data_IF_142960588615
#
_entry.id   IF_142960588615
#
_cell.length_a   1.000
_cell.length_b   1.000
_cell.length_c   1.000
_cell.angle_alpha   90.00
_cell.angle_beta   90.00
_cell.angle_gamma   90.00
#
_symmetry.space_group_name_H-M   'P 1'
#
loop_
_entity.id
_entity.type
_entity.pdbx_description
1 polymer ?
#
# COMPACT_ATOMS: atom_id res chain seq x y z
N UNK A 1 -19.56 0.60 -3.58
CA UNK A 1 -21.02 -0.65 -3.44
C UNK A 1 -20.42 -1.09 -1.97
N UNK A 2 -21.40 -1.48 -0.93
CA UNK A 2 -20.79 -2.84 -0.25
C UNK A 2 -20.81 -4.02 -0.83
N UNK A 3 -19.62 -4.68 -0.46
CA UNK A 3 -19.38 -6.07 -0.58
C UNK A 3 -20.28 -7.35 -0.53
N UNK A 4 -21.12 -8.17 -0.81
CA UNK A 4 -22.13 -8.86 -0.62
C UNK A 4 -21.39 -9.87 0.16
N UNK A 5 -22.18 -10.53 1.06
CA UNK A 5 -21.93 -11.88 1.40
C UNK A 5 -21.07 -12.79 0.79
N UNK A 6 -22.31 -13.13 -0.56
CA UNK A 6 -21.83 -14.25 -1.15
C UNK A 6 -19.74 -13.53 -2.35
N UNK A 7 -19.58 -12.11 -2.22
CA UNK A 7 -18.63 -11.62 -2.71
C UNK A 7 -17.66 -12.33 -2.05
N UNK A 8 -17.39 -12.40 -0.53
CA UNK A 8 -16.69 -12.81 0.31
C UNK A 8 -16.33 -14.11 0.29
N UNK A 9 -17.27 -14.90 -0.47
CA UNK A 9 -16.82 -16.73 -0.24
C UNK A 9 -15.78 -16.92 -1.23
N UNK A 10 -16.07 -16.01 -2.31
CA UNK A 10 -15.26 -16.40 -3.82
C UNK A 10 -14.29 -14.77 -4.25
N UNK A 11 -13.05 -15.03 -3.71
CA UNK A 11 -12.15 -14.16 -4.15
C UNK A 11 -11.79 -14.17 -5.85
N UNK A 12 -12.25 -14.75 -6.99
CA UNK A 12 -12.54 -14.01 -8.12
C UNK A 12 -13.56 -13.27 -8.45
N UNK A 13 -14.61 -13.69 -7.30
CA UNK A 13 -16.32 -12.73 -7.63
C UNK A 13 -15.74 -11.46 -7.29
N UNK A 14 -15.16 -11.46 -5.42
CA UNK A 14 -14.42 -10.49 -5.04
C UNK A 14 -14.09 -9.41 -6.03
N UNK A 15 -12.86 -10.18 -6.61
CA UNK A 15 -11.65 -9.06 -7.08
C UNK A 15 -12.36 -8.74 -8.55
N UNK A 16 -13.36 -9.20 -9.14
CA UNK A 16 -13.93 -8.80 -10.13
C UNK A 16 -14.83 -7.53 -10.23
N UNK A 17 -15.63 -7.74 -9.13
CA UNK A 17 -16.67 -6.76 -8.71
C UNK A 17 -16.11 -5.42 -7.49
N UNK A 18 -15.52 -5.95 -6.65
CA UNK A 18 -14.43 -5.14 -5.86
C UNK A 18 -13.02 -4.51 -5.98
N UNK A 19 -13.31 -3.48 -6.23
CA UNK A 19 -11.85 -2.64 -6.02
C UNK A 19 -10.63 -2.44 -5.12
N UNK A 20 -10.78 -3.72 -4.00
CA UNK A 20 -10.22 -3.91 -2.90
C UNK A 20 -9.42 -4.98 -2.33
N UNK A 21 -8.49 -4.99 -1.54
CA UNK A 21 -7.70 -6.32 -1.57
C UNK A 21 -8.59 -7.35 -0.55
N UNK A 22 -8.38 -8.79 -1.29
CA UNK A 22 -9.50 -9.61 -0.49
C UNK A 22 -9.00 -9.75 1.15
N UNK A 23 -7.67 -10.06 1.12
CA UNK A 23 -7.48 -10.68 2.85
C UNK A 23 -8.12 -9.36 3.64
N UNK A 24 -7.32 -8.05 3.05
CA UNK A 24 -8.12 -6.76 4.01
C UNK A 24 -9.32 -6.78 3.90
N UNK A 25 -10.29 -6.94 3.31
CA UNK A 25 -11.37 -6.73 3.18
C UNK A 25 -12.32 -7.78 4.32
N UNK A 26 -11.50 -8.69 4.30
CA UNK A 26 -12.04 -10.37 5.19
C UNK A 26 -11.75 -9.63 6.71
N UNK A 27 -10.42 -8.99 6.67
CA UNK A 27 -9.82 -8.80 8.14
C UNK A 27 -11.15 -7.89 8.45
N UNK A 28 -11.21 -6.80 8.27
CA UNK A 28 -12.16 -6.06 8.40
C UNK A 28 -13.45 -6.11 8.93
N UNK A 29 -13.91 -7.48 8.43
CA UNK A 29 -15.23 -8.46 9.29
C UNK A 29 -14.88 -9.28 10.50
N UNK A 30 -13.39 -9.52 10.36
CA UNK A 30 -12.83 -10.72 11.75
C UNK A 30 -13.45 -9.93 12.62
N UNK A 31 -13.91 -8.99 13.28
CA UNK A 31 -14.71 -8.37 14.67
C UNK A 31 -15.89 -8.56 14.29
N UNK A 32 -16.73 -9.24 15.43
CA UNK A 32 -17.96 -9.26 15.37
C UNK A 32 -19.04 -8.07 15.00
N UNK A 33 -18.54 -7.09 16.02
CA UNK A 33 -19.18 -5.71 15.84
C UNK A 33 -19.20 -5.15 14.66
N UNK A 34 -18.02 -5.05 13.63
CA UNK A 34 -17.75 -4.83 12.09
C UNK A 34 -18.86 -5.68 11.70
N UNK A 35 -19.08 -6.82 11.90
CA UNK A 35 -19.88 -7.91 11.06
C UNK A 35 -21.12 -7.68 11.04
N UNK A 36 -21.69 -7.59 12.44
CA UNK A 36 -22.93 -6.95 12.50
C UNK A 36 -23.52 -5.72 11.79
N UNK A 37 -22.09 -5.09 12.46
CA UNK A 37 -22.11 -3.30 11.72
C UNK A 37 -23.15 -3.30 9.97
N UNK A 38 -22.01 -4.22 9.49
CA UNK A 38 -21.72 -3.86 8.10
C UNK A 38 -23.53 -4.92 7.37
N UNK A 39 -23.63 -6.22 7.99
CA UNK A 39 -24.64 -7.31 7.77
C UNK A 39 -26.01 -6.79 8.41
N UNK A 40 -26.29 -6.88 9.37
CA UNK A 40 -27.08 -6.74 10.33
C UNK A 40 -26.60 -7.93 11.16
N UNK A 41 -25.90 -8.86 11.21
CA UNK A 41 -25.83 -10.44 12.02
C UNK A 41 -24.18 -10.67 12.00
N UNK A 42 -24.02 -11.36 12.60
CA UNK A 42 -22.96 -12.00 12.67
C UNK A 42 -22.67 -12.85 11.39
N UNK A 43 -21.41 -12.84 10.64
CA UNK A 43 -21.38 -13.26 9.19
C UNK A 43 -20.35 -14.27 8.96
N UNK A 44 -19.42 -14.30 10.23
CA UNK A 44 -18.07 -14.91 10.40
C UNK A 44 -17.78 -16.28 10.05
N UNK A 45 -19.05 -17.08 10.78
CA UNK A 45 -19.02 -18.28 10.24
C UNK A 45 -19.61 -18.65 8.98
N UNK A 46 -20.00 -17.74 7.96
CA UNK A 46 -20.02 -17.98 6.73
C UNK A 46 -18.63 -17.44 5.84
N UNK A 47 -17.77 -16.69 6.47
CA UNK A 47 -16.35 -16.46 6.00
C UNK A 47 -15.53 -17.26 5.38
N UNK A 48 -14.42 -16.99 4.64
CA UNK A 48 -13.51 -18.24 4.49
C UNK A 48 -12.48 -18.09 5.74
N UNK A 49 -11.62 -18.89 6.34
CA UNK A 49 -10.26 -18.62 6.86
C UNK A 49 -9.44 -17.77 6.35
N UNK A 50 -9.22 -16.61 7.30
CA UNK A 50 -8.88 -15.26 7.19
C UNK A 50 -7.29 -16.29 6.97
N UNK A 51 -6.57 -16.76 7.96
CA UNK A 51 -5.14 -17.23 8.16
C UNK A 51 -4.83 -18.29 7.16
N UNK A 52 -5.73 -19.04 6.13
CA UNK A 52 -4.95 -19.45 4.95
C UNK A 52 -4.79 -18.30 3.71
N UNK A 53 -5.77 -17.23 3.98
CA UNK A 53 -5.41 -16.11 2.62
C UNK A 53 -4.20 -15.55 2.78
N UNK A 54 -3.21 -15.51 1.84
CA UNK A 54 -2.17 -14.78 1.68
C UNK A 54 -2.31 -13.31 1.28
N UNK A 55 -1.66 -12.51 1.37
CA UNK A 55 -1.87 -11.36 0.93
C UNK A 55 -1.67 -11.10 -0.26
N UNK A 56 -2.31 -10.37 -1.23
CA UNK A 56 -2.06 -9.88 -2.82
C UNK A 56 -1.36 -8.64 -2.77
N UNK A 57 0.04 -9.18 -2.66
CA UNK A 57 1.15 -7.78 -2.88
C UNK A 57 1.36 -7.12 -3.68
N UNK A 58 1.21 -7.86 -5.17
CA UNK A 58 0.93 -6.74 -6.23
C UNK A 58 -0.11 -5.95 -6.06
N UNK A 59 -1.81 -6.22 -5.61
CA UNK A 59 -2.71 -5.40 -5.59
C UNK A 59 -2.36 -4.70 -4.32
N UNK A 60 -1.69 -4.58 -3.69
CA UNK A 60 -1.12 -3.72 -2.32
C UNK A 60 -0.34 -2.79 -3.29
N UNK A 61 0.87 -3.33 -3.51
CA UNK A 61 1.68 -2.16 -4.20
C UNK A 61 1.15 -1.26 -5.62
N UNK A 62 0.39 -1.76 -6.21
CA UNK A 62 -0.14 -1.42 -7.11
C UNK A 62 -1.40 0.10 -6.28
N UNK A 63 -1.85 -0.09 -5.77
CA UNK A 63 -2.30 1.04 -5.01
C UNK A 63 -1.23 2.09 -4.34
N UNK A 64 -0.66 1.55 -3.51
CA UNK A 64 0.62 3.05 -3.65
C UNK A 64 1.06 3.35 -5.00
N UNK A 65 1.40 2.90 -5.89
CA UNK A 65 1.82 3.52 -6.92
C UNK A 65 0.94 4.24 -7.65
N UNK A 66 -0.59 4.03 -7.68
CA UNK A 66 -1.74 4.91 -7.67
C UNK A 66 -1.88 6.14 -7.06
N UNK A 67 -1.22 6.04 -6.16
CA UNK A 67 -1.14 7.33 -5.32
C UNK A 67 -0.01 8.16 -5.16
N UNK A 68 1.00 7.38 -5.54
CA UNK A 68 1.99 8.24 -6.29
C UNK A 68 1.67 9.08 -7.42
N UNK A 69 1.07 8.07 -8.74
CA UNK A 69 0.77 8.65 -9.72
C UNK A 69 -0.15 9.80 -9.25
N UNK A 70 -1.04 9.58 -8.59
CA UNK A 70 -2.22 11.17 -8.41
C UNK A 70 -1.51 11.97 -7.81
N UNK A 71 -0.26 12.16 -6.85
CA UNK A 71 0.54 13.20 -6.28
C UNK A 71 1.25 13.42 -7.54
N UNK A 72 1.80 12.74 -8.44
CA UNK A 72 2.68 13.53 -10.11
C UNK A 72 1.71 14.66 -10.57
N UNK A 73 0.78 14.02 -10.99
CA UNK A 73 -0.67 14.67 -11.62
C UNK A 73 -1.45 15.59 -11.09
N UNK A 74 -0.98 16.07 -9.65
CA UNK A 74 -2.04 16.73 -9.26
C UNK A 74 -1.10 18.34 -9.24
N UNK A 75 -2.15 19.13 -9.99
CA UNK A 75 -1.86 20.86 -9.35
C UNK A 75 -1.88 21.56 -8.44
N UNK A 76 -2.71 21.13 -7.46
CA UNK A 76 -2.84 21.52 -6.07
C UNK A 76 -1.89 21.00 -5.49
N UNK A 77 -1.12 21.78 -4.98
CA UNK A 77 -0.40 20.80 -3.69
C UNK A 77 -0.54 20.25 -2.57
N UNK A 78 -1.85 21.10 -2.01
CA UNK A 78 -2.44 20.20 -0.84
C UNK A 78 -2.85 18.80 -0.63
N UNK A 79 -3.41 18.91 -2.32
CA UNK A 79 -4.21 17.49 -2.74
C UNK A 79 -3.06 16.53 -3.19
N UNK A 80 -2.07 17.03 -3.93
CA UNK A 80 -0.71 16.05 -4.22
C UNK A 80 -0.16 15.72 -2.88
N UNK A 81 0.54 16.44 -2.01
CA UNK A 81 1.21 16.45 -0.43
C UNK A 81 0.12 15.05 0.04
N UNK A 82 -1.35 15.56 -0.11
CA UNK A 82 -2.86 14.49 0.57
C UNK A 82 -2.61 12.78 0.08
N UNK A 83 -2.10 13.05 -1.72
CA UNK A 83 -2.18 11.78 -1.97
C UNK A 83 -0.76 11.23 -1.98
N UNK A 84 0.73 11.52 -1.95
CA UNK A 84 1.82 11.35 -1.42
C UNK A 84 1.79 10.97 -0.30
N UNK A 85 1.40 11.29 0.72
CA UNK A 85 1.11 10.51 2.33
C UNK A 85 0.43 9.48 2.65
N UNK A 86 -0.93 9.01 1.42
CA UNK A 86 -1.59 8.47 1.32
C UNK A 86 -0.68 6.90 0.99
N UNK A 87 0.49 7.43 -0.10
CA UNK A 87 1.13 6.20 -1.07
C UNK A 87 2.12 5.93 0.15
N UNK A 88 2.64 7.00 1.14
CA UNK A 88 3.40 6.75 1.95
C UNK A 88 3.35 5.38 3.19
N UNK A 89 1.86 5.84 3.45
CA UNK A 89 1.10 5.09 4.82
C UNK A 89 0.70 3.67 4.08
N UNK A 90 0.34 3.45 2.95
CA UNK A 90 0.22 1.93 2.17
C UNK A 90 1.57 0.79 2.33
N UNK A 91 2.06 2.02 1.73
CA UNK A 91 3.98 1.12 1.14
C UNK A 91 4.33 0.93 3.02
N UNK A 92 4.22 1.62 3.86
CA UNK A 92 4.45 1.46 5.11
C UNK A 92 3.53 -0.01 5.70
N UNK A 93 2.41 -0.20 5.38
CA UNK A 93 1.50 -0.94 5.69
C UNK A 93 2.40 -1.96 5.01
N UNK A 94 2.21 -1.92 3.46
CA UNK A 94 3.28 -3.22 2.55
C UNK A 94 4.36 -3.64 3.17
N UNK A 95 5.27 -3.08 3.67
CA UNK A 95 6.28 -3.59 4.36
C UNK A 95 5.91 -4.48 5.82
N UNK A 96 4.99 -3.97 6.47
CA UNK A 96 4.84 -4.46 7.71
C UNK A 96 4.19 -5.73 7.46
N UNK A 97 3.30 -6.26 6.21
CA UNK A 97 2.99 -7.55 5.78
C UNK A 97 3.22 -8.28 5.17
N UNK A 98 4.13 -7.48 4.05
CA UNK A 98 5.44 -8.24 3.70
C UNK A 98 6.44 -8.97 4.90
N UNK A 99 6.57 -7.84 5.88
CA UNK A 99 7.54 -8.78 6.85
C UNK A 99 6.56 -9.13 7.96
N UNK A 100 5.63 -9.73 7.73
CA UNK A 100 4.55 -10.29 8.37
C UNK A 100 3.28 -10.63 8.51
N UNK A 101 2.81 -11.55 8.05
CA UNK A 101 1.57 -11.68 6.78
C UNK A 101 0.39 -12.14 7.62
N UNK A 102 0.66 -12.12 8.91
CA UNK A 102 -0.25 -11.73 9.59
C UNK A 102 -0.48 -10.47 10.54
N UNK A 103 0.35 -9.28 10.29
CA UNK A 103 -0.07 -8.11 10.36
C UNK A 103 -1.41 -7.67 10.90
N UNK A 104 -1.89 -7.35 11.46
CA UNK A 104 -3.36 -7.03 11.47
C UNK A 104 -3.70 -5.30 11.62
N UNK A 105 -2.76 -4.78 11.24
CA UNK A 105 -3.21 -2.84 12.20
C UNK A 105 -2.72 -2.21 10.86
N UNK A 106 -3.88 -1.50 10.43
CA UNK A 106 -3.76 -0.22 9.28
C UNK A 106 -3.20 1.35 10.54
N UNK A 107 -3.69 1.28 11.91
CA UNK A 107 -3.40 2.33 12.01
C UNK A 107 -1.71 2.70 12.33
N UNK A 108 -1.38 4.23 12.07
CA UNK A 108 -0.06 4.76 11.74
C UNK A 108 1.35 4.36 13.07
N UNK A 109 0.33 4.55 14.08
CA UNK A 109 1.30 3.80 14.94
C UNK A 109 1.65 2.64 15.50
N UNK A 110 0.89 1.47 14.96
CA UNK A 110 1.38 0.32 15.05
C UNK A 110 2.15 0.11 13.93
N UNK A 111 1.69 0.82 12.64
CA UNK A 111 2.75 0.61 11.18
C UNK A 111 3.89 0.85 11.97
N UNK A 112 3.98 2.20 12.73
CA UNK A 112 5.19 2.81 12.99
C UNK A 112 6.85 1.48 14.39
N UNK A 113 5.40 1.18 14.91
CA UNK A 113 6.32 0.79 16.20
C UNK A 113 7.07 -0.67 14.66
N UNK A 114 5.80 -1.65 14.01
CA UNK A 114 6.71 -2.45 13.55
C UNK A 114 7.65 -2.13 12.66
N UNK A 115 7.66 -0.98 11.95
CA UNK A 115 8.58 -0.78 11.01
C UNK A 115 9.83 -0.69 11.98
N UNK A 116 9.80 0.24 13.22
CA UNK A 116 11.04 0.17 13.79
C UNK A 116 11.57 -1.32 14.15
N UNK A 117 11.01 -1.97 14.45
CA UNK A 117 11.48 -3.61 15.17
C UNK A 117 11.67 -4.36 13.58
N UNK A 118 11.43 -3.68 12.31
CA UNK A 118 11.91 -4.69 11.49
C UNK A 118 13.21 -3.71 10.79
N UNK A 119 13.32 -2.61 10.96
CA UNK A 119 14.56 -1.65 10.88
C UNK A 119 15.78 -1.76 11.71
N UNK A 120 15.47 -2.64 12.65
CA UNK A 120 16.63 -3.01 13.82
C UNK A 120 17.84 -4.60 12.81
N UNK A 121 16.51 -5.30 12.32
CA UNK A 121 16.64 -6.57 11.20
C UNK A 121 17.52 -5.89 9.89
N UNK A 122 16.77 -5.54 8.99
CA UNK A 122 16.54 -5.09 8.07
C UNK A 122 17.32 -3.37 7.44
N UNK A 123 18.49 -3.18 7.98
CA UNK A 123 18.84 -2.00 7.02
C UNK A 123 18.48 -1.26 6.43
N UNK A 124 18.53 -2.02 5.28
CA UNK A 124 18.05 -1.11 3.70
C UNK A 124 16.70 -0.68 3.26
N UNK A 125 15.96 -1.06 4.15
CA UNK A 125 14.28 0.30 5.01
C UNK A 125 14.49 0.94 5.61
N UNK A 126 15.49 1.39 6.27
CA UNK A 126 15.64 2.42 7.00
C UNK A 126 15.17 3.80 7.11
N UNK A 127 15.21 4.12 5.70
CA UNK A 127 14.69 5.33 4.64
C UNK A 127 13.12 5.38 5.11
N UNK A 128 12.43 4.27 5.09
CA UNK A 128 10.78 4.54 5.19
C UNK A 128 10.52 4.86 5.86
N UNK A 129 11.44 4.81 7.61
CA UNK A 129 10.98 5.93 8.38
C UNK A 129 10.83 7.22 8.34
N UNK A 130 11.89 7.74 7.30
CA UNK A 130 12.12 8.92 7.28
C UNK A 130 10.97 9.60 6.34
N UNK A 131 10.38 9.03 5.38
CA UNK A 131 9.79 9.26 4.74
C UNK A 131 8.07 9.24 5.36
N UNK A 132 7.80 8.17 6.08
CA UNK A 132 6.38 8.15 6.83
C UNK A 132 6.41 9.20 8.13
N UNK A 133 7.55 9.25 8.73
CA UNK A 133 7.13 11.12 9.07
C UNK A 133 6.88 12.01 8.31
N UNK A 134 7.65 12.63 7.61
CA UNK A 134 7.19 13.63 6.67
C UNK A 134 5.75 13.43 6.19
N UNK A 135 5.45 12.05 5.92
CA UNK A 135 3.61 11.54 5.76
C UNK A 135 2.81 12.09 6.76
N UNK A 136 3.39 11.74 8.13
CA UNK A 136 2.42 12.61 9.08
C UNK A 136 2.51 13.73 9.24
N UNK A 137 3.73 14.53 8.74
CA UNK A 137 3.75 16.19 9.31
C UNK A 137 3.15 16.84 7.99
N UNK A 138 2.96 16.16 7.37
CA UNK A 138 2.14 16.80 5.69
C UNK A 138 0.89 16.51 6.48
N UNK A 139 0.05 15.60 7.11
CA UNK A 139 -1.00 14.94 7.50
C UNK A 139 -1.57 16.43 8.86
N UNK A 140 -0.19 16.57 9.76
CA UNK A 140 -0.79 16.74 10.89
C UNK A 140 -0.75 18.46 11.15
N UNK A 141 0.23 18.82 10.66
CA UNK A 141 0.70 20.05 10.45
C UNK A 141 0.58 20.87 8.80
N UNK A 142 0.69 19.94 7.81
CA UNK A 142 0.92 20.47 6.64
C UNK A 142 2.20 21.20 5.88
N UNK A 143 3.01 20.78 6.63
CA UNK A 143 4.66 21.39 6.76
C UNK A 143 5.48 20.19 6.41
N UNK A 144 6.21 20.35 5.44
CA UNK A 144 7.28 19.36 4.83
C UNK A 144 8.92 20.19 5.43
N UNK A 145 9.47 19.21 5.92
CA UNK A 145 10.80 19.55 6.15
C UNK A 145 11.93 20.05 5.13
N UNK A 146 11.54 20.00 4.50
CA UNK A 146 12.79 19.58 2.71
C UNK A 146 11.44 20.19 1.41
N UNK A 147 11.92 20.45 0.30
CA UNK A 147 11.08 20.80 -0.92
C UNK A 147 10.27 18.95 -0.88
N UNK A 148 9.17 19.64 -1.32
CA UNK A 148 8.21 18.55 -1.59
C UNK A 148 7.95 17.61 -2.66
N UNK A 149 8.88 18.09 -3.77
CA UNK A 149 8.60 17.24 -5.38
C UNK A 149 10.28 16.62 -5.14
N UNK A 150 11.21 17.08 -4.13
CA UNK A 150 12.53 16.44 -4.00
C UNK A 150 12.11 15.13 -2.72
N UNK A 151 11.36 15.17 -1.88
CA UNK A 151 10.98 13.90 -1.13
C UNK A 151 10.26 12.82 -2.19
N UNK A 152 9.34 13.31 -2.99
CA UNK A 152 8.36 12.92 -3.85
C UNK A 152 8.71 11.75 -4.31
N UNK A 153 10.08 12.32 -5.30
CA UNK A 153 11.49 11.75 -6.16
C UNK A 153 12.06 10.78 -5.73
N UNK A 154 12.84 11.16 -4.10
CA UNK A 154 13.06 10.58 -3.35
C UNK A 154 12.87 8.64 -2.91
N UNK A 155 11.22 8.91 -2.76
CA UNK A 155 10.80 8.03 -1.97
C UNK A 155 10.10 7.03 -3.09
N UNK A 156 9.84 7.83 -4.81
CA UNK A 156 9.49 6.67 -5.63
C UNK A 156 10.86 5.98 -5.77
N UNK A 157 12.16 6.30 -6.19
CA UNK A 157 13.23 6.06 -6.33
C UNK A 157 13.82 5.12 -5.32
N UNK A 158 13.57 5.24 -3.98
CA UNK A 158 13.73 4.31 -2.78
C UNK A 158 12.59 2.94 -3.33
N UNK A 159 11.39 3.00 -3.56
CA UNK A 159 10.53 2.11 -3.54
C UNK A 159 11.09 1.51 -5.14
N UNK A 160 11.51 2.13 -6.25
CA UNK A 160 11.97 1.22 -7.45
C UNK A 160 13.00 0.39 -7.18
N UNK A 161 13.86 0.91 -6.44
CA UNK A 161 15.59 0.43 -6.00
C UNK A 161 15.17 -0.86 -5.53
N UNK A 162 14.06 -0.70 -4.49
CA UNK A 162 13.72 -1.81 -3.46
C UNK A 162 13.14 -3.12 -4.56
N UNK A 163 12.53 -2.65 -5.32
CA UNK A 163 11.80 -3.43 -6.79
C UNK A 163 12.63 -4.35 -7.26
N UNK A 164 13.72 -3.51 -7.60
CA UNK A 164 15.09 -4.33 -8.80
C UNK A 164 15.69 -4.52 -8.10
N UNK A 165 16.21 -4.50 -6.61
CA UNK A 165 17.06 -5.39 -5.94
C UNK A 165 16.83 -6.03 -5.10
N UNK A 166 15.49 -7.16 -5.31
CA UNK A 166 15.25 -8.39 -4.68
C UNK A 166 14.55 -7.91 -3.00
N UNK A 167 14.87 -6.79 -3.11
CA UNK A 167 14.07 -5.65 -1.49
C UNK A 167 13.02 -6.10 -0.73
N UNK A 168 11.56 -6.97 -1.90
CA UNK A 168 10.50 -7.00 -1.57
C UNK A 168 10.04 -8.23 -2.28
N UNK A 169 8.65 -8.62 -1.78
CA UNK A 169 8.16 -9.76 -2.20
C UNK A 169 8.05 -10.53 -3.41
N UNK A 170 8.83 -9.60 -4.32
CA UNK A 170 9.24 -9.91 -5.79
C UNK A 170 10.88 -8.87 -6.25
N UNK A 171 11.21 -9.99 -6.87
CA UNK A 171 12.34 -8.96 -7.61
C UNK A 171 11.89 -8.61 -9.03
N UNK A 172 12.16 -7.18 -9.45
CA UNK A 172 11.78 -6.76 -10.78
C UNK A 172 12.90 -6.71 -11.48
N UNK A 173 13.44 -7.26 -12.82
CA UNK A 173 14.27 -6.42 -14.21
C UNK A 173 13.39 -5.21 -14.39
N UNK A 174 14.11 -4.46 -14.63
CA UNK A 174 13.70 -3.06 -15.41
C UNK A 174 12.09 -3.63 -16.15
N UNK A 175 12.42 -4.40 -17.13
CA UNK A 175 11.57 -5.02 -18.49
C UNK A 175 10.03 -5.49 -17.74
N UNK A 176 10.19 -5.96 -16.75
CA UNK A 176 8.96 -6.40 -15.66
C UNK A 176 8.85 -5.56 -15.06
N UNK A 177 9.28 -4.68 -14.09
CA UNK A 177 8.84 -3.26 -13.68
C UNK A 177 8.01 -2.22 -14.68
N UNK A 178 8.31 -2.24 -15.65
CA UNK A 178 7.57 -1.67 -16.59
C UNK A 178 6.50 -2.30 -17.04
N UNK A 179 6.01 -3.50 -17.48
CA UNK A 179 5.07 -4.23 -17.57
C UNK A 179 4.14 -4.16 -16.57
N UNK A 180 4.90 -4.41 -14.94
CA UNK A 180 3.55 -4.33 -14.20
C UNK A 180 3.22 -2.99 -14.22
N UNK A 181 4.13 -1.96 -14.16
CA UNK A 181 3.22 -0.46 -14.52
C UNK A 181 2.34 -0.10 -15.46
N UNK A 182 2.33 -0.87 -16.75
CA UNK A 182 1.28 -0.92 -17.52
C UNK A 182 0.31 -2.01 -17.53
N UNK A 183 0.48 -2.85 -16.55
CA UNK A 183 -0.77 -3.84 -16.18
C UNK A 183 -2.15 -3.03 -15.44
N UNK A 184 -1.58 -1.85 -14.44
CA UNK A 184 -2.63 -1.46 -13.62
C UNK A 184 -3.20 0.39 -13.82
N UNK A 185 -3.87 0.35 -13.45
CA UNK A 185 -4.88 1.61 -13.45
C UNK A 185 -4.51 2.53 -14.89
N UNK A 186 -4.60 2.08 -16.16
CA UNK A 186 -4.12 3.00 -17.13
C UNK A 186 -2.83 2.85 -17.21
N UNK A 187 -1.84 2.73 -16.46
CA UNK A 187 -0.62 2.08 -17.21
C UNK A 187 0.65 3.11 -16.41
N UNK A 188 0.71 4.12 -14.99
CA UNK A 188 1.34 4.80 -14.97
C UNK A 188 1.86 5.77 -15.12
N UNK A 189 1.59 6.60 -15.91
CA UNK A 189 2.76 6.90 -17.28
C UNK A 189 3.82 8.39 -16.43
N UNK A 190 3.49 8.54 -15.60
CA UNK A 190 4.42 9.53 -14.70
C UNK A 190 5.38 8.53 -14.49
N UNK A 191 5.22 7.55 -13.32
CA UNK A 191 6.14 7.06 -12.88
C UNK A 191 6.89 6.22 -13.77
N UNK A 192 6.30 5.92 -14.84
CA UNK A 192 7.61 5.43 -16.10
C UNK A 192 8.75 6.23 -16.33
N UNK A 193 8.25 7.53 -15.99
CA UNK A 193 9.75 8.42 -16.24
C UNK A 193 11.16 7.88 -15.42
N UNK A 194 10.18 7.73 -14.32
CA UNK A 194 11.55 7.54 -12.86
C UNK A 194 12.09 5.93 -13.38
N UNK A 195 11.61 5.22 -14.07
CA UNK A 195 12.38 3.82 -14.83
C UNK A 195 13.78 4.15 -15.65
N UNK A 196 13.23 5.62 -16.21
CA UNK A 196 14.28 5.67 -17.63
C UNK A 196 15.74 6.03 -16.76
N UNK A 197 15.49 6.69 -15.34
CA UNK A 197 16.74 7.28 -15.14
C UNK A 197 17.40 6.67 -13.92
N UNK A 198 16.76 5.11 -13.67
CA UNK A 198 17.67 4.21 -13.00
C UNK A 198 18.31 3.16 -13.71
N UNK A 199 18.74 3.20 -15.07
CA UNK A 199 19.00 2.82 -16.11
C UNK A 199 20.05 3.75 -16.43
#
# INVERSE_FOLDING_TARGET
GYNTIEMYKNKETFKKWSGANYKWALMDIKYEENSKLLYGEDIRDRLPDIDKIKFDYDDILARVLYHIEKSLKEKDEKISRSKFSKAVFKFSYYLCVFFDESFPYTSIIKIISKLKSVVQIVKNIQKIIIFLKEAVNIRAKGIISEDFAQIREAFIIFIFSLLIKGGLHKEFTTAELNMYLVKFFGGFPLLKRFLKELN
#
